data_IF_838631553786
#
_entry.id   IF_838631553786
#
_cell.length_a   1.000
_cell.length_b   1.000
_cell.length_c   1.000
_cell.angle_alpha   90.00
_cell.angle_beta   90.00
_cell.angle_gamma   90.00
#
_symmetry.space_group_name_H-M   'P 1'
#
loop_
_entity.id
_entity.type
_entity.pdbx_description
1 polymer ?
#
# COMPACT_ATOMS: atom_id res chain seq x y z
N UNK A 1 1.98 -16.27 8.13
CA UNK A 1 3.71 -15.23 8.76
C UNK A 1 3.94 -14.56 7.57
N UNK A 2 3.47 -13.11 7.57
CA UNK A 2 3.26 -12.11 5.63
C UNK A 2 3.52 -10.60 6.71
N UNK A 3 2.78 -10.32 7.76
CA UNK A 3 2.84 -8.83 8.05
C UNK A 3 4.13 -8.34 9.07
N UNK A 4 5.18 -9.48 8.90
CA UNK A 4 6.60 -9.00 9.30
C UNK A 4 7.19 -7.93 8.57
N UNK A 5 6.99 -8.41 7.25
CA UNK A 5 8.18 -8.01 5.91
C UNK A 5 7.02 -6.80 5.29
N UNK A 6 6.07 -6.90 5.45
CA UNK A 6 5.56 -5.52 4.96
C UNK A 6 5.19 -4.97 5.80
N UNK A 7 5.17 -4.29 7.07
CA UNK A 7 5.50 -3.47 7.93
C UNK A 7 6.93 -3.26 7.93
N UNK A 8 7.92 -3.89 7.77
CA UNK A 8 9.32 -3.51 7.56
C UNK A 8 9.12 -2.65 6.35
N UNK A 9 9.07 -3.18 5.24
CA UNK A 9 9.00 -2.57 3.64
C UNK A 9 8.25 -1.14 4.12
N UNK A 10 7.02 -1.09 4.71
CA UNK A 10 6.86 0.33 5.05
C UNK A 10 7.05 0.86 5.66
N UNK A 11 8.57 0.75 6.50
CA UNK A 11 9.07 1.43 7.33
C UNK A 11 10.22 2.01 7.02
N UNK A 12 10.75 1.26 5.63
CA UNK A 12 11.79 1.47 4.77
C UNK A 12 11.53 2.37 3.84
N UNK A 13 10.47 2.27 3.28
CA UNK A 13 10.00 3.03 2.22
C UNK A 13 9.78 4.96 3.08
N UNK A 14 8.91 4.58 4.23
CA UNK A 14 8.85 6.22 4.96
C UNK A 14 10.04 7.40 5.44
N UNK A 15 11.15 6.24 5.17
CA UNK A 15 12.60 6.63 5.84
C UNK A 15 13.14 8.11 4.47
N UNK A 16 12.28 7.64 3.32
CA UNK A 16 12.81 8.58 2.22
C UNK A 16 11.33 10.05 2.03
N UNK A 17 10.59 10.13 2.71
CA UNK A 17 9.35 10.73 2.78
C UNK A 17 9.84 12.22 2.81
N UNK A 18 9.30 13.21 2.00
CA UNK A 18 10.12 14.53 2.33
C UNK A 18 9.49 14.57 3.92
N UNK A 19 9.92 15.62 4.60
CA UNK A 19 9.22 15.73 6.13
C UNK A 19 8.11 16.68 5.74
N UNK A 20 7.72 17.26 4.46
CA UNK A 20 6.54 18.17 3.82
C UNK A 20 5.31 17.10 4.18
N UNK A 21 5.52 15.86 4.30
CA UNK A 21 4.55 14.91 3.98
C UNK A 21 3.76 14.34 5.26
N UNK A 22 3.04 14.59 5.15
CA UNK A 22 2.22 13.57 6.52
C UNK A 22 1.93 12.32 6.20
N UNK A 23 2.29 11.59 7.44
CA UNK A 23 2.39 10.20 6.77
C UNK A 23 1.62 9.65 8.50
N UNK A 24 0.53 8.02 7.93
CA UNK A 24 -0.39 8.13 8.97
C UNK A 24 -0.66 6.75 8.83
N UNK A 25 -0.48 5.54 9.42
CA UNK A 25 -0.05 4.04 9.56
C UNK A 25 -2.09 4.26 9.94
N UNK A 26 -2.77 3.56 9.35
CA UNK A 26 -3.87 2.62 9.14
C UNK A 26 -4.22 1.55 9.96
N UNK A 27 -4.44 1.78 11.37
CA UNK A 27 -5.47 0.47 11.70
C UNK A 27 -6.65 0.71 12.08
N UNK A 28 -7.82 -0.02 11.85
CA UNK A 28 -9.20 -0.26 12.06
C UNK A 28 -9.59 -1.25 12.84
N UNK A 29 -9.18 -1.84 14.01
CA UNK A 29 -10.04 -3.34 14.35
C UNK A 29 -11.15 -3.69 14.19
N UNK A 30 -12.44 -2.60 13.57
CA UNK A 30 -13.27 -2.99 13.26
C UNK A 30 -13.56 -2.96 11.82
N UNK A 31 -12.85 -2.52 11.14
CA UNK A 31 -13.22 -2.11 9.50
C UNK A 31 -12.01 -3.13 8.95
N UNK A 32 -12.16 -4.31 7.51
CA UNK A 32 -11.22 -4.86 7.11
C UNK A 32 -10.98 -3.62 5.80
N UNK A 33 -9.57 -3.68 4.93
CA UNK A 33 -9.83 -3.54 3.66
C UNK A 33 -9.31 -1.90 3.31
N UNK A 34 -8.94 -1.21 4.42
CA UNK A 34 -8.65 -0.12 4.48
C UNK A 34 -7.37 -0.48 4.07
N UNK A 35 -6.64 0.52 3.25
CA UNK A 35 -5.33 1.09 2.65
C UNK A 35 -3.94 1.10 4.34
N UNK A 36 -2.84 -0.15 3.85
CA UNK A 36 -2.53 0.58 5.30
C UNK A 36 -1.64 2.18 5.04
N UNK A 37 -1.93 2.94 4.70
CA UNK A 37 -1.11 4.08 5.24
C UNK A 37 -1.89 5.46 4.19
N UNK A 38 -2.37 6.11 4.89
CA UNK A 38 -2.60 7.49 4.64
C UNK A 38 -1.24 8.45 4.40
N UNK A 39 -1.53 9.43 3.10
CA UNK A 39 0.00 9.93 2.69
C UNK A 39 -0.55 11.40 2.90
N UNK A 40 -0.15 12.89 3.28
CA UNK A 40 -0.83 13.78 2.81
C UNK A 40 0.17 15.00 2.37
N UNK A 41 0.47 15.41 0.99
CA UNK A 41 1.14 16.39 0.69
C UNK A 41 0.72 17.46 0.56
N UNK A 42 1.38 19.03 -0.03
CA UNK A 42 1.19 20.33 -0.22
C UNK A 42 -0.21 20.16 -1.25
N UNK A 43 -0.02 19.49 -2.03
CA UNK A 43 -1.45 19.39 -3.18
C UNK A 43 -2.34 17.82 -3.28
N UNK A 44 -1.94 16.75 -2.78
CA UNK A 44 -2.64 15.57 -2.88
C UNK A 44 -2.44 14.82 -2.15
N UNK A 45 -3.28 14.27 -1.23
CA UNK A 45 -3.33 13.22 -0.55
C UNK A 45 -3.37 11.63 -1.73
N UNK A 46 -2.61 10.60 -0.35
CA UNK A 46 -2.41 9.91 -1.23
C UNK A 46 -3.01 7.96 -0.59
N UNK A 47 -3.89 7.47 -0.65
CA UNK A 47 -3.96 5.98 0.14
C UNK A 47 -3.27 5.10 -0.42
N UNK A 48 -1.98 4.19 0.18
CA UNK A 48 -1.40 3.80 -0.19
C UNK A 48 -1.64 2.32 0.33
N UNK A 49 -1.56 1.05 -0.08
CA UNK A 49 -1.90 -0.21 0.07
C UNK A 49 -0.95 -0.97 -0.18
N UNK A 50 0.17 -1.59 0.63
CA UNK A 50 1.22 -2.19 0.60
C UNK A 50 1.35 -3.94 0.40
N UNK A 51 2.21 -4.21 -0.44
CA UNK A 51 2.32 -5.45 -0.54
C UNK A 51 3.44 -5.88 -0.75
N UNK A 52 4.18 -6.93 -0.14
CA UNK A 52 5.42 -7.90 -0.41
C UNK A 52 5.36 -9.20 -0.84
N UNK A 53 5.92 -8.90 -2.19
CA UNK A 53 6.07 -10.38 -3.12
C UNK A 53 7.23 -10.78 -3.37
N UNK A 54 7.76 -12.62 -3.23
CA UNK A 54 8.63 -13.05 -4.02
C UNK A 54 8.87 -12.98 -5.28
N UNK A 55 9.89 -12.63 -6.20
CA UNK A 55 10.13 -12.58 -7.57
C UNK A 55 9.68 -13.85 -8.04
N UNK A 56 8.65 -14.21 -8.83
CA UNK A 56 8.62 -15.62 -9.73
C UNK A 56 10.20 -15.83 -10.38
N UNK A 57 10.38 -16.91 -10.56
CA UNK A 57 12.06 -17.38 -11.12
C UNK A 57 11.92 -17.18 -12.46
N UNK A 58 10.86 -16.66 -13.52
CA UNK A 58 10.74 -16.07 -14.94
C UNK A 58 10.80 -15.40 -14.86
N UNK A 59 11.67 -14.24 -15.28
CA UNK A 59 11.10 -12.68 -15.72
C UNK A 59 10.55 -12.27 -16.08
N UNK A 60 9.80 -13.28 -17.09
CA UNK A 60 8.45 -12.69 -18.20
C UNK A 60 7.13 -13.17 -17.45
N UNK A 61 6.84 -13.94 -15.85
CA UNK A 61 5.73 -13.94 -15.31
C UNK A 61 5.10 -12.46 -14.74
N UNK A 62 4.01 -12.39 -15.28
CA UNK A 62 3.28 -11.36 -14.18
C UNK A 62 3.20 -11.55 -13.17
N UNK A 63 3.42 -10.46 -12.45
CA UNK A 63 3.38 -10.22 -10.82
C UNK A 63 1.28 -9.20 -10.60
N UNK A 64 0.74 -10.58 -10.16
CA UNK A 64 -0.34 -10.09 -9.03
C UNK A 64 -0.17 -9.78 -7.56
N UNK A 65 -0.21 -8.24 -7.30
CA UNK A 65 -0.46 -8.29 -5.68
C UNK A 65 -1.53 -9.02 -5.44
N UNK A 66 -1.51 -9.54 -4.18
CA UNK A 66 -2.47 -10.06 -3.33
C UNK A 66 -3.65 -9.39 -2.51
N UNK A 67 -4.53 -8.82 -3.27
CA UNK A 67 -5.45 -7.48 -2.88
C UNK A 67 -6.45 -8.37 -1.87
N UNK A 68 -6.96 -8.89 -1.34
CA UNK A 68 -8.67 -9.25 -0.61
C UNK A 68 -9.40 -8.04 -1.19
N UNK A 69 -10.88 -9.00 -1.13
CA UNK A 69 -11.56 -8.44 -2.16
C UNK A 69 -12.00 -7.01 -1.68
N UNK A 70 -12.15 -7.25 0.46
CA UNK A 70 -12.09 -5.78 0.84
C UNK A 70 -11.17 -4.88 0.58
N UNK A 71 -9.90 -4.82 0.09
CA UNK A 71 -8.78 -4.09 0.09
C UNK A 71 -9.52 -3.51 -1.98
N UNK A 72 -9.63 -4.23 -2.54
CA UNK A 72 -10.27 -4.33 -3.61
C UNK A 72 -11.44 -3.16 -3.74
N UNK A 73 -12.24 -3.68 -3.41
CA UNK A 73 -13.05 -2.85 -3.13
C UNK A 73 -12.87 -1.55 -2.29
N UNK A 74 -12.25 -1.10 -1.48
CA UNK A 74 -12.29 0.05 -0.98
C UNK A 74 -11.43 1.09 -1.86
N UNK A 75 -10.47 0.36 -2.37
CA UNK A 75 -9.55 1.09 -3.67
C UNK A 75 -10.41 1.57 -4.81
N UNK A 76 -11.15 0.78 -5.51
CA UNK A 76 -12.13 1.04 -6.55
C UNK A 76 -13.05 1.91 -6.27
N UNK A 77 -13.81 1.93 -4.45
CA UNK A 77 -14.64 3.00 -4.15
C UNK A 77 -13.69 4.51 -4.39
N UNK A 78 -12.44 4.36 -3.81
CA UNK A 78 -11.76 5.61 -3.31
C UNK A 78 -11.49 6.38 -4.81
N UNK A 79 -11.30 5.39 -5.71
CA UNK A 79 -11.09 5.70 -7.22
C UNK A 79 -11.89 6.64 -7.66
N UNK A 80 -13.25 5.92 -7.63
CA UNK A 80 -14.74 5.81 -7.84
C UNK A 80 -15.05 7.93 -7.66
N UNK A 81 -14.40 8.01 -6.22
CA UNK A 81 -14.94 9.07 -5.49
C UNK A 81 -14.22 10.31 -5.95
N UNK A 82 -12.96 9.65 -7.01
CA UNK A 82 -12.13 11.16 -8.05
C UNK A 82 -10.43 11.11 -6.83
N UNK A 83 -10.13 10.22 -6.28
CA UNK A 83 -8.80 10.10 -5.62
C UNK A 83 -8.31 9.22 -6.63
N UNK A 84 -7.08 9.00 -6.07
CA UNK A 84 -6.05 8.09 -6.76
C UNK A 84 -5.14 6.90 -5.55
N UNK A 85 -5.98 6.22 -5.83
CA UNK A 85 -4.82 5.18 -4.51
C UNK A 85 -4.15 4.45 -5.04
N UNK A 86 -3.18 4.15 -4.25
CA UNK A 86 -2.17 3.25 -5.26
C UNK A 86 -1.61 1.40 -4.37
N UNK A 87 -1.04 1.00 -4.93
CA UNK A 87 -0.72 -0.30 -4.47
C UNK A 87 0.58 -0.11 -4.81
N UNK A 88 1.42 -0.37 -3.60
CA UNK A 88 2.96 -0.21 -3.58
C UNK A 88 3.68 -1.55 -3.61
N UNK A 89 4.30 -2.26 -4.48
CA UNK A 89 5.08 -3.43 -4.19
C UNK A 89 6.13 -3.46 -4.19
N UNK A 90 6.49 -4.21 -2.62
CA UNK A 90 7.85 -3.97 -2.66
C UNK A 90 8.39 -5.61 -2.37
N UNK A 91 9.21 -6.16 -2.86
CA UNK A 91 10.15 -7.06 -3.36
C UNK A 91 11.57 -7.45 -2.37
N UNK A 92 12.03 -8.95 -2.04
CA UNK A 92 13.40 -9.40 -2.18
C UNK A 92 14.24 -9.86 -3.04
N UNK A 93 15.37 -9.32 -3.05
CA UNK A 93 15.71 -10.32 -4.17
C UNK A 93 16.73 -11.53 -3.83
#
# INVERSE_FOLDING_TARGET
MSGKAENTFIGSVGKYLPDTVYAEKMHNPYRGGTPDMYYEGLTQSLWAEYKFVVLPKRADTYIVPELSALQLDWLERCRKNGHAPVVIVGCSN
#
